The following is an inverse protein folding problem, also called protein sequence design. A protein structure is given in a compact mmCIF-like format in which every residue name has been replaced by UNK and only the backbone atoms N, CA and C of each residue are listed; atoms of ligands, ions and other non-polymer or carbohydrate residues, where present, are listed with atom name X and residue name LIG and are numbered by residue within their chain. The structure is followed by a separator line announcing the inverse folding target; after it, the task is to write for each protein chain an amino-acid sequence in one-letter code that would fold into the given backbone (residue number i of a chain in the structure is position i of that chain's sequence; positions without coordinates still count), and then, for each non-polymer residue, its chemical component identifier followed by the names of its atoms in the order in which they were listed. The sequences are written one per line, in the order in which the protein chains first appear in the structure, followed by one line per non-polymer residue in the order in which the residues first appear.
data_IF_233284598068
#
_entry.id   IF_233284598068
#
_cell.length_a   1.000
_cell.length_b   1.000
_cell.length_c   1.000
_cell.angle_alpha   90.00
_cell.angle_beta   90.00
_cell.angle_gamma   90.00
#
_symmetry.space_group_name_H-M   'P 1'
#
loop_
_entity.id
_entity.type
_entity.pdbx_description
1 polymer ?
#
# COMPACT_ATOMS: atom_id res chain seq x y z
N UNK A 1 18.40 12.01 28.55
CA UNK A 1 17.27 12.87 28.08
C UNK A 1 17.50 14.47 29.00
N UNK A 2 17.03 15.45 28.71
CA UNK A 2 17.46 16.05 29.56
C UNK A 2 16.72 16.16 30.61
N UNK A 3 16.65 16.28 32.23
CA UNK A 3 16.15 16.24 33.37
C UNK A 3 15.51 17.55 33.22
N UNK A 4 14.30 18.01 33.82
CA UNK A 4 13.74 18.95 34.29
C UNK A 4 12.77 19.26 35.35
N UNK A 5 13.23 20.22 36.66
CA UNK A 5 12.77 20.54 37.61
C UNK A 5 12.18 22.11 37.84
N UNK A 6 11.14 22.27 38.51
CA UNK A 6 10.88 23.45 38.79
C UNK A 6 11.29 23.39 40.36
N UNK A 7 12.21 24.71 40.23
CA UNK A 7 12.74 25.09 42.22
C UNK A 7 12.64 26.44 42.28
N UNK A 8 12.17 26.32 43.43
CA UNK A 8 11.70 27.95 44.17
C UNK A 8 12.95 27.99 45.03
N UNK A 9 13.66 29.18 44.74
CA UNK A 9 14.59 29.90 45.54
C UNK A 9 14.15 31.37 45.70
N UNK A 10 14.42 32.11 46.44
CA UNK A 10 13.80 33.20 46.80
C UNK A 10 12.70 33.60 46.68
N UNK A 11 11.54 32.88 46.77
CA UNK A 11 10.36 33.74 46.16
C UNK A 11 10.25 33.71 44.73
N UNK A 12 11.24 33.46 43.91
CA UNK A 12 10.93 33.04 42.46
C UNK A 12 10.94 31.37 41.85
N UNK A 13 10.34 31.70 41.61
CA UNK A 13 9.97 29.94 40.70
C UNK A 13 10.69 30.30 39.46
N UNK A 14 11.39 28.95 39.23
CA UNK A 14 12.72 29.08 37.73
C UNK A 14 12.84 27.16 37.48
N UNK A 15 12.66 27.21 36.42
CA UNK A 15 12.92 25.18 35.83
C UNK A 15 14.63 25.24 35.69
N UNK A 16 14.86 24.34 36.32
CA UNK A 16 16.37 23.53 36.44
C UNK A 16 16.22 22.66 35.43
N UNK A 17 16.88 23.13 34.14
CA UNK A 17 17.17 22.01 32.95
C UNK A 17 18.74 21.68 33.59
N UNK A 18 18.79 19.82 33.61
CA UNK A 18 20.06 19.18 33.84
C UNK A 18 20.41 18.59 32.63
N UNK A 19 21.29 18.76 31.98
CA UNK A 19 21.98 18.10 30.39
C UNK A 19 23.55 17.35 30.67
N UNK A 20 23.72 16.05 30.11
CA UNK A 20 24.83 16.20 29.78
C UNK A 20 25.60 16.85 28.58
N UNK A 21 27.09 17.64 29.47
CA UNK A 21 27.80 18.44 27.96
C UNK A 21 28.62 16.75 27.22
N UNK A 22 28.45 16.30 25.82
CA UNK A 22 29.02 14.99 25.48
C UNK A 22 30.36 15.60 25.23
N UNK A 23 30.94 16.52 25.50
CA UNK A 23 31.98 16.93 25.53
C UNK A 23 33.12 16.86 26.33
N UNK A 24 32.50 17.39 27.20
CA UNK A 24 33.49 17.50 28.83
C UNK A 24 32.84 16.07 30.07
N UNK A 25 32.09 15.32 29.60
CA UNK A 25 31.44 14.25 29.84
C UNK A 25 31.11 14.70 31.45
N UNK A 26 30.52 16.23 31.61
CA UNK A 26 29.85 16.20 33.48
C UNK A 26 28.71 16.66 32.80
N UNK A 27 27.55 16.82 33.71
CA UNK A 27 26.28 17.47 33.77
C UNK A 27 26.21 18.85 34.23
N UNK A 28 25.07 19.87 33.15
CA UNK A 28 25.30 21.38 33.55
C UNK A 28 24.09 21.00 34.18
N UNK A 29 23.66 22.12 34.51
CA UNK A 29 22.48 22.54 35.29
C UNK A 29 21.88 23.98 35.28
N UNK A 30 21.53 24.06 34.38
CA UNK A 30 20.80 25.50 33.94
C UNK A 30 19.73 26.13 34.51
N UNK A 31 19.52 27.02 34.85
CA UNK A 31 18.27 28.06 35.37
C UNK A 31 17.79 28.21 33.84
N UNK A 32 16.43 28.37 33.88
CA UNK A 32 15.44 28.88 32.45
C UNK A 32 14.69 29.62 32.78
N UNK A 33 13.67 30.46 32.28
CA UNK A 33 12.17 31.07 32.33
C UNK A 33 11.73 30.39 31.75
N UNK A 34 12.07 30.08 30.31
CA UNK A 34 11.39 29.47 29.70
C UNK A 34 12.12 28.37 28.70
N UNK A 35 11.40 26.83 28.84
CA UNK A 35 11.51 25.75 28.48
C UNK A 35 10.80 25.87 26.67
N UNK A 36 11.85 26.00 25.21
CA UNK A 36 11.13 26.02 24.23
C UNK A 36 11.09 23.85 23.98
N UNK A 37 10.18 23.29 24.17
CA UNK A 37 10.54 21.82 23.44
C UNK A 37 10.40 21.50 21.97
N UNK A 38 11.35 21.13 21.58
CA UNK A 38 11.64 20.92 20.07
C UNK A 38 10.91 19.64 19.56
N UNK A 39 9.43 19.51 19.32
CA UNK A 39 8.24 18.48 19.65
C UNK A 39 9.12 17.80 18.14
N UNK A 40 8.44 16.49 18.35
CA UNK A 40 8.37 15.63 16.87
C UNK A 40 7.42 16.21 16.03
N UNK A 41 7.30 16.07 14.42
CA UNK A 41 6.23 15.67 13.96
C UNK A 41 5.78 14.76 13.58
N UNK A 42 4.52 14.22 13.69
CA UNK A 42 3.80 13.56 13.60
C UNK A 42 3.10 13.07 12.69
N UNK A 43 2.38 12.27 12.32
CA UNK A 43 1.18 11.99 11.21
C UNK A 43 -0.06 12.40 12.06
N UNK A 44 -1.08 13.01 11.40
CA UNK A 44 -2.56 13.41 11.64
C UNK A 44 -3.22 12.16 12.01
N UNK A 45 -3.92 11.83 13.07
CA UNK A 45 -5.08 10.78 13.52
C UNK A 45 -5.80 10.49 12.34
N UNK A 46 -6.01 11.04 11.31
CA UNK A 46 -6.78 10.62 10.05
C UNK A 46 -6.05 9.86 9.08
N UNK A 47 -4.60 9.89 9.11
CA UNK A 47 -3.78 9.04 8.14
C UNK A 47 -4.18 7.73 7.78
N UNK A 48 -4.98 7.02 8.53
CA UNK A 48 -5.16 5.53 9.02
C UNK A 48 -6.74 6.28 7.77
N UNK A 49 -7.57 6.70 7.86
CA UNK A 49 -8.63 6.71 7.21
C UNK A 49 -8.28 6.64 5.48
N UNK A 50 -7.99 7.94 5.40
CA UNK A 50 -7.36 8.15 4.36
C UNK A 50 -6.76 7.41 3.69
N UNK A 51 -5.46 6.54 4.44
CA UNK A 51 -5.01 5.37 3.61
C UNK A 51 -6.25 3.77 3.55
N UNK A 52 -6.93 3.95 3.97
CA UNK A 52 -7.82 2.69 3.55
C UNK A 52 -8.98 3.39 2.70
N UNK A 53 -9.12 4.40 2.57
CA UNK A 53 -10.16 5.35 1.42
C UNK A 53 -9.60 5.17 0.44
N UNK A 54 -8.30 5.71 0.07
CA UNK A 54 -7.59 5.46 -1.09
C UNK A 54 -6.98 4.56 -1.50
N UNK A 55 -6.56 3.20 -0.59
CA UNK A 55 -6.41 2.25 -0.90
C UNK A 55 -4.62 2.14 -1.12
N UNK A 56 -4.13 3.25 -0.13
CA UNK A 56 -2.71 3.37 -0.31
C UNK A 56 -1.54 2.85 1.26
N UNK A 57 -0.86 2.90 1.02
CA UNK A 57 0.54 2.38 2.34
C UNK A 57 0.48 3.40 3.20
N UNK A 58 1.01 3.04 4.71
CA UNK A 58 1.44 3.69 5.67
C UNK A 58 2.80 2.47 6.05
N UNK A 59 4.09 3.92 6.36
CA UNK A 59 5.23 3.64 6.41
C UNK A 59 5.22 2.89 8.06
N UNK A 60 5.96 2.06 8.68
CA UNK A 60 6.89 1.88 10.02
C UNK A 60 6.57 3.11 10.75
N UNK A 61 6.82 4.24 10.36
CA UNK A 61 6.69 5.12 11.13
C UNK A 61 4.89 6.09 11.13
N UNK A 62 4.05 5.48 10.59
CA UNK A 62 2.93 6.11 10.07
C UNK A 62 2.40 6.83 9.20
N UNK A 63 3.69 7.32 8.40
CA UNK A 63 3.77 8.51 7.49
C UNK A 63 3.25 7.26 6.18
N UNK A 64 2.52 8.49 5.07
CA UNK A 64 2.59 7.69 3.65
C UNK A 64 3.59 7.23 3.33
N UNK A 65 3.62 6.07 2.76
CA UNK A 65 4.37 5.38 1.77
C UNK A 65 4.30 5.60 0.75
N UNK A 66 5.84 5.94 -0.23
CA UNK A 66 5.95 6.56 -1.73
C UNK A 66 6.12 5.31 -2.08
N UNK A 67 5.78 4.94 -3.77
CA UNK A 67 6.09 3.67 -4.60
C UNK A 67 7.40 3.13 -4.37
N UNK A 68 8.64 4.00 -4.58
CA UNK A 68 9.80 3.90 -4.56
C UNK A 68 10.63 5.06 -4.53
N UNK A 69 11.54 5.00 -2.80
CA UNK A 69 12.53 6.05 -2.91
C UNK A 69 13.06 6.89 -3.60
N UNK A 70 13.46 6.35 -5.12
CA UNK A 70 14.80 7.38 -5.97
C UNK A 70 13.41 7.41 -7.74
N UNK A 71 12.78 5.93 -7.97
CA UNK A 71 12.36 6.35 -9.12
C UNK A 71 10.90 6.70 -9.15
N UNK A 72 10.15 6.58 -8.07
CA UNK A 72 8.71 7.24 -7.80
C UNK A 72 8.70 8.03 -6.37
N UNK A 73 9.41 8.73 -5.96
CA UNK A 73 9.60 9.18 -4.60
C UNK A 73 8.32 10.13 -4.56
N UNK A 74 7.42 10.35 -5.16
CA UNK A 74 6.57 11.16 -5.29
C UNK A 74 4.55 10.42 -5.53
N UNK A 75 5.12 9.22 -5.88
CA UNK A 75 4.23 8.37 -6.55
C UNK A 75 3.08 7.74 -5.02
N UNK A 76 2.82 7.50 -4.95
CA UNK A 76 1.93 5.63 -4.32
C UNK A 76 2.16 4.66 -5.54
N UNK A 77 1.61 3.32 -4.97
CA UNK A 77 1.91 1.84 -5.53
C UNK A 77 0.17 1.79 -6.21
N UNK A 78 -0.61 2.64 -5.80
CA UNK A 78 -1.86 2.72 -6.10
C UNK A 78 -1.43 3.74 -7.61
N UNK A 79 -2.18 3.27 -8.45
CA UNK A 79 -2.12 4.40 -9.60
C UNK A 79 -3.01 5.90 -9.71
N UNK A 80 -2.66 6.66 -9.91
CA UNK A 80 -3.21 7.78 -10.03
C UNK A 80 -3.40 8.93 -9.06
N UNK A 81 -2.96 8.12 -7.60
CA UNK A 81 -2.91 8.94 -6.53
C UNK A 81 -1.45 9.01 -6.10
N UNK A 82 -1.01 10.42 -6.00
CA UNK A 82 0.30 11.20 -5.41
C UNK A 82 0.41 11.33 -3.85
N UNK A 83 1.83 11.89 -4.10
CA UNK A 83 1.78 12.16 -2.73
C UNK A 83 2.72 13.06 -2.36
N UNK A 84 2.53 13.99 -1.18
CA UNK A 84 3.09 15.87 -1.29
C UNK A 84 3.11 16.33 0.25
N UNK A 85 4.42 16.15 0.39
CA UNK A 85 3.84 17.44 1.61
C UNK A 85 4.21 16.49 2.84
N UNK A 86 4.55 17.03 4.31
CA UNK A 86 4.46 16.42 5.15
C UNK A 86 3.45 15.56 5.89
N UNK A 87 2.70 14.71 4.78
CA UNK A 87 1.76 13.63 4.60
C UNK A 87 2.86 12.50 4.67
N UNK A 88 4.04 12.73 4.06
CA UNK A 88 5.18 11.66 3.66
C UNK A 88 6.23 11.31 4.42
N UNK A 89 6.34 12.56 5.23
CA UNK A 89 7.42 11.82 6.86
C UNK A 89 7.80 13.76 6.55
N UNK A 90 8.37 14.40 8.13
CA UNK A 90 8.83 15.82 8.11
C UNK A 90 9.69 15.94 7.56
N UNK A 91 9.34 16.91 6.87
CA UNK A 91 10.40 17.72 5.48
C UNK A 91 10.83 19.60 5.75
N UNK A 92 11.65 20.03 5.11
CA UNK A 92 11.76 21.40 4.93
C UNK A 92 10.98 21.73 4.21
N UNK A 93 10.45 23.05 3.77
CA UNK A 93 9.68 24.15 3.23
C UNK A 93 10.37 23.71 1.63
N UNK A 94 11.31 23.99 1.30
CA UNK A 94 11.56 23.60 -0.31
C UNK A 94 11.71 22.55 -0.27
N UNK A 95 11.81 21.51 0.25
CA UNK A 95 11.66 19.58 -0.27
C UNK A 95 10.32 19.75 -0.53
N UNK A 96 9.16 20.55 0.56
CA UNK A 96 7.60 20.54 0.50
C UNK A 96 7.50 20.85 -0.96
N UNK A 97 7.98 22.26 -1.36
CA UNK A 97 7.85 22.91 -2.43
C UNK A 97 8.07 21.85 -3.94
N UNK A 98 9.13 21.49 -3.51
CA UNK A 98 9.59 20.48 -5.10
C UNK A 98 9.16 19.05 -4.52
N UNK A 99 8.69 18.74 -3.86
CA UNK A 99 7.64 17.59 -4.22
C UNK A 99 6.04 18.06 -4.44
N UNK A 100 5.53 18.82 -4.26
CA UNK A 100 4.55 19.70 -4.81
C UNK A 100 4.08 19.71 -6.51
N UNK A 101 5.34 20.27 -7.09
CA UNK A 101 6.04 20.57 -8.18
C UNK A 101 5.80 18.92 -8.81
N UNK A 102 6.38 18.10 -8.19
CA UNK A 102 6.87 16.64 -8.62
C UNK A 102 5.36 15.92 -8.64
N UNK A 103 4.61 15.89 -7.52
CA UNK A 103 3.26 15.19 -7.63
C UNK A 103 2.20 16.04 -8.38
N UNK A 104 2.35 17.26 -8.67
CA UNK A 104 1.50 17.83 -9.97
C UNK A 104 1.73 17.59 -11.40
N UNK A 105 3.53 17.41 -11.22
CA UNK A 105 4.30 16.84 -12.85
C UNK A 105 3.57 15.26 -13.07
N UNK A 106 3.84 14.73 -12.68
CA UNK A 106 3.15 13.31 -12.03
C UNK A 106 1.76 13.13 -12.20
N UNK A 107 0.59 13.96 -11.76
CA UNK A 107 -0.33 13.97 -12.41
C UNK A 107 -0.89 14.48 -13.72
N UNK A 108 -0.32 15.95 -13.98
CA UNK A 108 -0.13 16.28 -15.68
C UNK A 108 0.14 15.53 -16.60
N UNK A 109 1.04 14.17 -16.26
CA UNK A 109 1.63 13.67 -17.18
C UNK A 109 0.28 12.47 -17.50
N UNK A 110 -0.85 11.66 -16.78
CA UNK A 110 -1.83 11.55 -16.94
C UNK A 110 -2.74 12.20 -17.87
N UNK A 111 -3.05 13.33 -16.95
CA UNK A 111 -4.02 14.31 -17.54
C UNK A 111 -4.06 15.08 -18.65
N UNK A 112 -2.80 15.14 -19.07
CA UNK A 112 -2.34 15.54 -20.32
C UNK A 112 -2.84 14.60 -21.59
N UNK A 113 -3.39 13.53 -21.69
CA UNK A 113 -3.68 12.45 -22.39
C UNK A 113 -5.40 11.91 -22.30
N UNK A 114 -6.19 11.98 -23.56
CA UNK A 114 -6.91 11.40 -23.37
C UNK A 114 -7.40 9.47 -23.09
N UNK A 115 -5.90 9.04 -23.17
CA UNK A 115 -6.41 7.51 -22.73
C UNK A 115 -5.17 7.10 -21.61
N UNK A 116 -5.50 6.37 -21.10
CA UNK A 116 -4.17 5.47 -20.16
C UNK A 116 -4.50 4.34 -20.45
N UNK A 117 -3.18 4.00 -20.83
CA UNK A 117 -2.66 2.23 -20.36
C UNK A 117 -2.49 1.67 -19.37
N UNK A 118 -3.38 0.42 -18.58
CA UNK A 118 -3.82 -0.26 -17.23
C UNK A 118 -3.02 -1.36 -17.69
N UNK A 119 -2.98 -2.29 -16.67
CA UNK A 119 -2.55 -3.28 -16.72
C UNK A 119 -3.43 -4.42 -17.81
N UNK A 120 -3.13 -5.82 -18.25
CA UNK A 120 -3.73 -6.29 -19.13
C UNK A 120 -3.85 -7.45 -18.37
N UNK A 121 -3.26 -7.68 -17.04
CA UNK A 121 -3.87 -8.55 -16.19
C UNK A 121 -5.02 -8.36 -15.24
N UNK A 122 -6.33 -8.74 -16.45
CA UNK A 122 -7.41 -8.01 -15.61
C UNK A 122 -8.52 -9.83 -15.61
N UNK A 123 -9.51 -9.88 -15.17
CA UNK A 123 -10.41 -10.65 -15.46
C UNK A 123 -11.15 -10.59 -16.67
N UNK A 124 -11.38 -11.84 -17.08
CA UNK A 124 -12.54 -12.14 -18.23
C UNK A 124 -13.15 -13.08 -17.85
N UNK A 125 -14.41 -13.36 -18.22
CA UNK A 125 -15.66 -14.61 -18.51
C UNK A 125 -15.74 -15.46 -19.56
N UNK A 126 -15.68 -16.68 -19.46
CA UNK A 126 -15.89 -17.41 -20.66
C UNK A 126 -17.74 -17.54 -20.23
N UNK A 127 -18.44 -16.42 -21.44
CA UNK A 127 -19.90 -16.91 -21.33
C UNK A 127 -20.42 -18.32 -21.53
N UNK A 128 -19.87 -19.55 -22.34
CA UNK A 128 -20.52 -20.38 -21.65
C UNK A 128 -20.17 -21.12 -20.69
N UNK A 129 -19.01 -20.93 -20.06
CA UNK A 129 -19.10 -21.77 -19.13
C UNK A 129 -19.64 -21.32 -17.80
N UNK A 130 -20.46 -19.78 -18.03
CA UNK A 130 -20.66 -19.34 -17.01
C UNK A 130 -22.52 -19.43 -16.28
N UNK A 131 -22.94 -19.28 -15.39
CA UNK A 131 -24.00 -20.08 -15.18
C UNK A 131 -24.78 -18.94 -14.15
N UNK A 132 -24.48 -17.65 -14.33
CA UNK A 132 -25.07 -16.42 -14.02
C UNK A 132 -25.13 -16.18 -12.69
N UNK A 133 -24.40 -17.02 -11.30
CA UNK A 133 -24.91 -16.80 -10.21
C UNK A 133 -24.47 -16.13 -9.30
N UNK A 134 -23.88 -14.99 -9.89
CA UNK A 134 -23.17 -13.88 -9.24
C UNK A 134 -22.04 -13.96 -7.94
N UNK A 135 -21.61 -14.50 -7.64
CA UNK A 135 -20.60 -15.37 -6.95
C UNK A 135 -19.58 -13.99 -6.64
N UNK A 136 -18.96 -13.95 -8.25
CA UNK A 136 -17.92 -13.60 -8.55
C UNK A 136 -18.05 -11.29 -8.15
N UNK A 137 -19.56 -11.43 -8.26
CA UNK A 137 -19.82 -9.94 -8.43
C UNK A 137 -19.67 -9.72 -6.80
N UNK A 138 -20.51 -10.53 -6.14
CA UNK A 138 -20.42 -10.46 -4.67
C UNK A 138 -18.64 -10.36 -4.05
N UNK A 139 -17.84 -11.03 -5.02
CA UNK A 139 -16.21 -10.88 -4.36
C UNK A 139 -15.77 -9.76 -4.29
N UNK A 140 -16.08 -9.23 -5.59
CA UNK A 140 -15.43 -7.89 -6.04
C UNK A 140 -15.30 -6.35 -5.59
N UNK A 141 -14.45 -6.05 -5.15
CA UNK A 141 -14.25 -4.94 -3.63
C UNK A 141 -14.59 -4.12 -4.79
N UNK A 142 -13.93 -3.63 -5.83
CA UNK A 142 -13.69 -2.82 -6.69
C UNK A 142 -15.51 -2.70 -7.83
N UNK A 143 -16.54 -3.51 -7.68
CA UNK A 143 -17.59 -3.51 -8.43
C UNK A 143 -17.33 -3.46 -9.64
N UNK A 144 -16.42 -3.85 -10.02
CA UNK A 144 -15.78 -4.39 -11.50
C UNK A 144 -16.95 -5.08 -11.89
N UNK A 145 -17.56 -5.97 -11.41
CA UNK A 145 -18.53 -6.98 -12.40
C UNK A 145 -20.14 -6.91 -12.55
N UNK A 146 -19.99 -6.81 -13.46
CA UNK A 146 -21.24 -6.56 -13.82
C UNK A 146 -22.67 -7.68 -13.74
N UNK A 147 -23.88 -7.85 -13.94
CA UNK A 147 -24.63 -8.96 -14.93
C UNK A 147 -25.25 -8.06 -16.32
N UNK A 148 -24.92 -8.62 -17.56
CA UNK A 148 -25.17 -7.91 -18.96
C UNK A 148 -26.16 -9.58 -19.39
N UNK A 149 -27.18 -9.18 -20.33
CA UNK A 149 -27.91 -9.73 -21.27
C UNK A 149 -26.89 -10.27 -22.49
N UNK A 150 -26.74 -11.49 -22.64
CA UNK A 150 -25.79 -11.93 -23.75
C UNK A 150 -26.49 -12.63 -24.82
N UNK A 151 -25.87 -13.22 -25.50
CA UNK A 151 -27.03 -14.28 -26.49
C UNK A 151 -26.63 -15.41 -25.66
N UNK A 152 -26.44 -15.74 -24.80
CA UNK A 152 -26.01 -16.81 -24.05
C UNK A 152 -26.67 -17.08 -22.51
N UNK A 153 -27.57 -15.65 -22.76
CA UNK A 153 -28.42 -15.02 -21.33
C UNK A 153 -27.85 -14.01 -20.64
N UNK A 154 -28.16 -14.49 -18.83
CA UNK A 154 -27.59 -13.37 -18.30
C UNK A 154 -26.56 -14.04 -18.06
N UNK A 155 -24.90 -12.98 -18.32
CA UNK A 155 -23.61 -13.74 -17.68
C UNK A 155 -23.14 -12.10 -17.03
N UNK A 156 -21.96 -12.27 -16.16
CA UNK A 156 -21.36 -11.46 -15.89
C UNK A 156 -20.31 -11.19 -16.58
N UNK A 157 -20.28 -10.17 -16.75
CA UNK A 157 -19.09 -9.14 -17.76
C UNK A 157 -18.13 -8.57 -16.66
N UNK A 158 -16.87 -7.98 -16.85
CA UNK A 158 -15.76 -7.82 -16.38
C UNK A 158 -15.30 -6.17 -16.60
N UNK A 159 -15.55 -5.04 -15.94
CA UNK A 159 -15.20 -4.05 -16.73
C UNK A 159 -13.53 -3.58 -16.39
N UNK A 160 -12.97 -3.89 -17.53
CA UNK A 160 -11.78 -4.25 -17.09
C UNK A 160 -10.50 -2.96 -16.62
N UNK A 161 -11.48 -1.19 -16.95
CA UNK A 161 -10.67 -0.40 -16.12
C UNK A 161 -11.26 -0.26 -14.59
N UNK A 162 -12.27 -0.81 -13.99
CA UNK A 162 -12.08 -1.48 -12.48
C UNK A 162 -11.46 -2.00 -12.09
N UNK A 163 -11.46 -3.40 -12.98
CA UNK A 163 -10.42 -4.62 -12.38
C UNK A 163 -8.97 -4.30 -11.66
N UNK A 164 -8.87 -4.31 -10.79
CA UNK A 164 -7.60 -4.69 -10.38
C UNK A 164 -6.77 -5.70 -10.25
N UNK A 165 -7.01 -6.50 -11.24
CA UNK A 165 -6.42 -8.12 -11.19
C UNK A 165 -6.19 -8.77 -10.24
N UNK A 166 -6.61 -9.18 -8.97
CA UNK A 166 -6.98 -9.75 -7.90
C UNK A 166 -6.54 -11.27 -7.38
N UNK A 167 -7.62 -11.47 -8.77
CA UNK A 167 -7.96 -12.36 -9.32
C UNK A 167 -9.02 -13.58 -7.66
N UNK A 168 -9.63 -12.77 -6.73
CA UNK A 168 -10.36 -13.44 -5.61
C UNK A 168 -11.45 -14.13 -6.62
N UNK A 169 -12.05 -13.38 -7.82
CA UNK A 169 -13.60 -13.78 -8.02
C UNK A 169 -13.15 -15.08 -9.19
N UNK A 170 -11.84 -15.38 -9.34
CA UNK A 170 -11.32 -16.50 -9.95
C UNK A 170 -11.91 -17.74 -9.00
N UNK A 171 -11.10 -17.45 -7.77
CA UNK A 171 -11.42 -18.19 -6.95
C UNK A 171 -12.82 -18.80 -6.21
N UNK A 172 -13.29 -17.99 -6.61
CA UNK A 172 -14.92 -18.13 -6.20
C UNK A 172 -16.06 -18.19 -6.84
N UNK A 173 -15.29 -18.59 -8.10
CA UNK A 173 -16.33 -19.14 -9.03
C UNK A 173 -16.21 -20.74 -9.30
N UNK A 174 -17.91 -21.10 -9.42
CA UNK A 174 -18.55 -22.54 -8.99
C UNK A 174 -18.09 -23.75 -10.17
N UNK A 175 -17.17 -22.92 -11.37
CA UNK A 175 -17.85 -23.31 -12.50
C UNK A 175 -16.06 -22.84 -13.30
N UNK A 176 -15.53 -22.45 -12.64
CA UNK A 176 -14.41 -21.57 -13.50
C UNK A 176 -14.54 -20.98 -14.64
N UNK A 177 -15.39 -20.65 -14.27
CA UNK A 177 -16.23 -19.74 -16.05
C UNK A 177 -15.08 -18.02 -15.81
N UNK A 178 -14.88 -17.89 -14.65
CA UNK A 178 -13.54 -16.48 -14.85
C UNK A 178 -12.10 -16.30 -14.33
N UNK A 179 -11.45 -15.95 -14.98
CA UNK A 179 -10.08 -16.42 -14.58
C UNK A 179 -9.72 -15.12 -14.90
N UNK A 180 -8.65 -14.90 -14.33
CA UNK A 180 -7.29 -13.53 -14.50
C UNK A 180 -5.91 -13.77 -15.83
N UNK A 181 -6.04 -13.00 -16.76
CA UNK A 181 -4.93 -13.28 -17.62
C UNK A 181 -3.96 -13.02 -17.26
N UNK A 182 -2.91 -13.79 -17.62
CA UNK A 182 -1.31 -14.36 -17.17
C UNK A 182 -1.38 -14.94 -15.67
N UNK A 183 -2.15 -15.15 -15.02
CA UNK A 183 -2.43 -15.87 -14.10
C UNK A 183 -3.52 -17.19 -14.17
N UNK A 184 -3.84 -17.46 -15.11
CA UNK A 184 -4.70 -19.27 -16.02
C UNK A 184 -4.01 -19.95 -14.68
N UNK A 185 -5.20 -20.91 -14.81
CA UNK A 185 -4.79 -22.30 -13.89
C UNK A 185 -3.74 -23.12 -14.79
N UNK A 186 -3.76 -23.19 -16.08
CA UNK A 186 -2.64 -23.81 -16.90
C UNK A 186 -1.60 -23.08 -16.83
N UNK A 187 -1.23 -21.41 -16.85
CA UNK A 187 -0.27 -21.20 -16.72
C UNK A 187 0.52 -21.03 -15.21
N UNK A 188 -0.22 -21.01 -14.23
CA UNK A 188 -0.26 -21.39 -12.79
C UNK A 188 0.22 -23.18 -12.49
N UNK A 189 -0.15 -24.07 -13.31
CA UNK A 189 -0.35 -25.71 -13.11
C UNK A 189 1.72 -25.58 -13.91
N UNK A 190 1.97 -24.97 -14.92
CA UNK A 190 2.62 -24.76 -15.74
C UNK A 190 4.32 -24.28 -14.76
N UNK A 191 3.74 -23.47 -13.96
CA UNK A 191 4.84 -23.07 -13.00
C UNK A 191 5.04 -23.79 -12.17
N UNK A 192 4.13 -24.35 -11.66
CA UNK A 192 4.27 -25.74 -10.23
C UNK A 192 5.52 -26.92 -10.79
N UNK A 193 4.86 -27.52 -12.51
CA UNK A 193 5.20 -28.40 -12.46
C UNK A 193 6.52 -28.41 -12.90
N UNK A 194 6.89 -26.99 -13.44
CA UNK A 194 8.29 -26.56 -13.63
C UNK A 194 8.97 -26.47 -12.41
N UNK A 195 8.50 -26.03 -11.51
CA UNK A 195 9.21 -25.24 -10.40
C UNK A 195 9.52 -27.09 -9.15
N UNK A 196 8.89 -28.22 -9.01
CA UNK A 196 8.96 -29.62 -8.49
C UNK A 196 8.52 -30.39 -9.56
N UNK A 197 9.11 -31.37 -10.43
CA UNK A 197 9.34 -31.91 -11.05
C UNK A 197 8.72 -33.55 -10.90
N UNK A 198 7.82 -34.25 -11.57
CA UNK A 198 7.18 -34.86 -10.75
C UNK A 198 8.28 -36.14 -10.72
N UNK A 199 9.08 -36.08 -11.13
CA UNK A 199 10.49 -37.43 -10.69
C UNK A 199 10.48 -36.96 -9.33
N UNK A 200 11.08 -35.87 -8.86
CA UNK A 200 11.53 -34.88 -7.84
C UNK A 200 10.28 -35.35 -6.57
N UNK A 201 8.96 -34.37 -7.02
CA UNK A 201 8.21 -34.55 -6.25
C UNK A 201 7.72 -36.72 -5.41
N UNK A 202 7.32 -37.30 -6.84
CA UNK A 202 7.01 -38.20 -6.28
C UNK A 202 8.53 -39.09 -5.34
N UNK A 203 9.83 -38.97 -5.69
CA UNK A 203 10.47 -39.42 -4.44
C UNK A 203 10.65 -38.96 -3.33
N UNK A 204 9.93 -37.73 -2.97
CA UNK A 204 9.89 -36.66 -1.79
C UNK A 204 8.23 -37.42 -1.07
N UNK A 205 7.09 -37.73 -2.00
CA UNK A 205 6.26 -38.16 -1.36
C UNK A 205 6.30 -39.66 -1.02
N UNK A 206 7.26 -40.19 -1.63
CA UNK A 206 7.47 -42.10 -1.54
C UNK A 206 8.09 -41.72 -0.34
N UNK A 207 9.17 -41.05 0.00
CA UNK A 207 9.74 -41.15 1.53
C UNK A 207 8.99 -40.25 2.47
N UNK A 208 8.05 -39.99 2.50
CA UNK A 208 7.15 -38.68 3.40
C UNK A 208 6.07 -40.10 4.07
N UNK A 209 5.31 -40.26 2.67
CA UNK A 209 4.51 -41.98 3.15
C UNK A 209 5.08 -43.31 3.40
N UNK A 210 6.08 -43.35 3.36
CA UNK A 210 7.20 -44.60 3.81
C UNK A 210 6.60 -46.21 3.27
N UNK A 211 6.61 -45.73 1.94
CA UNK A 211 6.67 -46.74 0.82
C UNK A 211 8.17 -47.33 0.21
N UNK A 212 8.89 -47.51 1.26
CA UNK A 212 10.06 -48.45 0.57
C UNK A 212 10.06 -49.68 0.45
#
# INVERSE_FOLDING_TARGET
PPRVETVEEGGQSHLLVTVTDPILGHELAIDADYLSLAAAVIPPAGSKDISELFKVTLGPDEFFKEAHVKLRPVDFATDGVFLCGTAHYPKHIPEVINQAYGAAGRALTLLSHDIVTVSGSVCEVDEKKCIGCGACISACAYSAIEFRETRQGKKAVVNPVLCKGDGLCNAKCPTGAIFLKHFTDEELMSQIDAAAPDEELLGQIDMAVGDA
#
